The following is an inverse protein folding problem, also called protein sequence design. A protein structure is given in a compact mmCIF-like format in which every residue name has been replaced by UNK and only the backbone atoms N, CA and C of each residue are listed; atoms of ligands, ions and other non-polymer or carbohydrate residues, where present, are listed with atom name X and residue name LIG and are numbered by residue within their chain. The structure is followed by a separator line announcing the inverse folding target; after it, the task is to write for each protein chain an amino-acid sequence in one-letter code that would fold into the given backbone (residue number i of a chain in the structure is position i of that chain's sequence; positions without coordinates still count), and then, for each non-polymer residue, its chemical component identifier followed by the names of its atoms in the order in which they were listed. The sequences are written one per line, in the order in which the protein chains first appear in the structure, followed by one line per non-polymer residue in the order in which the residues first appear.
data_IF_754844671434
#
_entry.id   IF_754844671434
#
_cell.length_a   1.000
_cell.length_b   1.000
_cell.length_c   1.000
_cell.angle_alpha   90.00
_cell.angle_beta   90.00
_cell.angle_gamma   90.00
#
_symmetry.space_group_name_H-M   'P 1'
#
loop_
_entity.id
_entity.type
_entity.pdbx_description
1 polymer ?
#
# COMPACT_ATOMS: atom_id res chain seq x y z
N UNK A 1 3.82 13.30 -14.45
CA UNK A 1 4.66 13.01 -14.22
C UNK A 1 4.62 12.63 -12.76
N UNK A 2 5.54 11.70 -12.27
CA UNK A 2 5.96 12.01 -10.39
C UNK A 2 6.88 13.09 -9.92
N UNK A 3 7.73 13.20 -10.86
CA UNK A 3 8.88 14.04 -10.11
C UNK A 3 8.83 15.93 -10.02
N UNK A 4 9.22 16.33 -9.43
CA UNK A 4 9.19 18.02 -9.32
C UNK A 4 8.17 17.70 -8.65
N UNK A 5 7.71 19.81 -7.86
CA UNK A 5 6.90 20.13 -7.48
C UNK A 5 5.55 19.67 -7.51
N UNK A 6 5.02 19.25 -6.60
CA UNK A 6 3.29 18.76 -6.78
C UNK A 6 2.47 19.63 -7.16
N UNK A 7 2.36 20.89 -6.96
CA UNK A 7 1.31 21.77 -7.44
C UNK A 7 1.72 22.10 -9.07
N UNK A 8 3.45 21.73 -9.67
CA UNK A 8 3.15 22.35 -10.66
C UNK A 8 3.37 21.41 -11.79
N UNK A 9 3.56 20.10 -11.14
CA UNK A 9 3.81 18.99 -12.08
C UNK A 9 2.17 18.16 -12.21
N UNK A 10 1.34 18.25 -11.45
CA UNK A 10 0.20 17.20 -11.25
C UNK A 10 -1.20 18.00 -12.20
N UNK A 11 -1.45 17.69 -13.11
CA UNK A 11 -2.56 18.00 -14.27
C UNK A 11 -3.91 17.27 -13.71
N UNK A 12 -5.05 17.78 -14.17
CA UNK A 12 -6.49 17.12 -14.68
C UNK A 12 -6.29 15.68 -15.00
N UNK A 13 -5.74 15.56 -16.22
CA UNK A 13 -5.66 14.03 -16.64
C UNK A 13 -4.53 13.27 -15.89
N UNK A 14 -3.53 13.73 -15.45
CA UNK A 14 -2.69 12.54 -14.43
C UNK A 14 -3.29 12.63 -13.14
N UNK A 15 -4.07 13.57 -12.21
CA UNK A 15 -4.85 12.88 -11.34
C UNK A 15 -6.04 12.05 -11.70
N UNK A 16 -6.62 12.15 -12.81
CA UNK A 16 -7.76 11.45 -13.28
C UNK A 16 -7.13 9.99 -13.60
N UNK A 17 -6.02 9.82 -14.48
CA UNK A 17 -5.49 8.80 -14.37
C UNK A 17 -5.06 7.75 -13.36
N UNK A 18 -4.39 8.79 -12.60
CA UNK A 18 -3.86 8.09 -11.07
C UNK A 18 -4.56 7.16 -10.32
N UNK A 19 -5.82 8.08 -10.05
CA UNK A 19 -6.90 7.79 -9.04
C UNK A 19 -8.14 6.40 -9.74
N UNK A 20 -7.70 6.27 -11.52
CA UNK A 20 -8.73 5.48 -11.88
C UNK A 20 -7.87 4.22 -11.82
N UNK A 21 -7.09 4.04 -12.45
CA UNK A 21 -5.94 3.28 -11.98
C UNK A 21 -5.44 2.36 -10.60
N UNK A 22 -5.30 3.46 -10.11
CA UNK A 22 -4.85 2.67 -8.57
C UNK A 22 -5.59 3.00 -7.41
N UNK A 23 -7.06 3.16 -7.65
CA UNK A 23 -8.01 2.95 -6.60
C UNK A 23 -9.16 2.65 -7.49
N UNK A 24 -10.07 3.58 -8.19
CA UNK A 24 -11.13 2.96 -8.52
C UNK A 24 -11.00 1.71 -9.20
N UNK A 25 -9.83 1.59 -9.87
CA UNK A 25 -9.76 -0.32 -10.40
C UNK A 25 -10.48 -1.49 -9.52
N UNK A 26 -9.82 -1.22 -8.38
CA UNK A 26 -9.87 -2.01 -7.08
C UNK A 26 -11.55 -2.06 -6.84
N UNK A 27 -12.55 -0.94 -6.90
CA UNK A 27 -13.86 -1.08 -6.44
C UNK A 27 -14.69 -2.14 -7.91
N UNK A 28 -13.88 -1.40 -8.86
CA UNK A 28 -14.32 -2.16 -10.60
C UNK A 28 -13.98 -3.92 -10.70
N UNK A 29 -13.22 -3.77 -10.04
CA UNK A 29 -12.52 -5.57 -9.87
C UNK A 29 -13.57 -6.31 -8.85
N UNK A 30 -13.52 -5.60 -7.68
CA UNK A 30 -14.46 -6.07 -6.70
C UNK A 30 -16.01 -6.32 -7.20
N UNK A 31 -16.51 -4.98 -7.94
CA UNK A 31 -17.68 -5.35 -8.16
C UNK A 31 -17.95 -6.24 -9.12
N UNK A 32 -17.15 -6.64 -10.16
CA UNK A 32 -17.03 -7.35 -11.52
C UNK A 32 -17.03 -9.04 -11.28
N UNK A 33 -15.94 -9.01 -9.85
CA UNK A 33 -16.45 -10.36 -8.80
C UNK A 33 -17.23 -10.68 -8.50
N UNK A 34 -17.95 -9.95 -7.59
CA UNK A 34 -19.29 -10.19 -6.44
C UNK A 34 -20.03 -11.42 -7.28
N UNK A 35 -20.62 -12.00 -8.24
CA UNK A 35 -21.53 -12.74 -8.65
C UNK A 35 -20.92 -14.08 -8.71
N UNK A 36 -19.36 -14.11 -8.33
CA UNK A 36 -18.46 -15.01 -8.28
C UNK A 36 -17.83 -15.36 -7.36
N UNK A 37 -18.06 -14.73 -6.42
CA UNK A 37 -17.22 -15.01 -5.03
C UNK A 37 -17.69 -15.91 -4.23
N UNK A 38 -17.10 -17.13 -3.70
CA UNK A 38 -17.21 -17.75 -2.71
C UNK A 38 -18.01 -17.71 -1.25
N UNK A 39 -18.49 -17.88 -0.49
CA UNK A 39 -18.77 -17.87 1.43
C UNK A 39 -17.35 -17.86 1.46
N UNK A 40 -17.21 -16.91 2.26
CA UNK A 40 -15.91 -16.08 3.15
C UNK A 40 -14.77 -15.91 2.21
N UNK A 41 -14.94 -15.44 1.10
CA UNK A 41 -13.54 -14.76 0.51
C UNK A 41 -13.32 -13.62 0.84
N UNK A 42 -12.31 -13.53 0.18
CA UNK A 42 -11.24 -12.05 0.80
C UNK A 42 -10.89 -11.59 -0.45
N UNK A 43 -10.73 -9.90 -0.42
CA UNK A 43 -9.85 -9.27 -1.29
C UNK A 43 -8.79 -8.49 -0.57
N UNK A 44 -7.97 -8.85 -1.29
CA UNK A 44 -6.47 -8.26 -1.17
C UNK A 44 -6.07 -6.84 -2.09
N UNK A 45 -5.69 -5.92 -1.37
CA UNK A 45 -5.08 -5.05 -2.11
C UNK A 45 -3.48 -4.15 -1.91
N UNK A 46 -2.29 -4.00 -2.36
CA UNK A 46 -1.53 -3.05 -2.01
C UNK A 46 -1.39 -1.75 -2.05
N UNK A 47 -1.18 -1.55 -0.97
CA UNK A 47 -0.76 0.23 -1.25
C UNK A 47 0.70 0.83 -0.69
N UNK A 48 0.45 1.64 -0.08
CA UNK A 48 2.57 2.45 0.41
C UNK A 48 1.82 3.34 1.21
N UNK A 49 3.46 3.57 2.05
CA UNK A 49 2.79 4.78 3.44
C UNK A 49 2.85 6.38 2.79
N UNK A 50 3.24 6.38 1.25
CA UNK A 50 2.90 7.66 0.84
C UNK A 50 0.99 7.86 0.56
N UNK A 51 0.26 6.86 1.47
CA UNK A 51 -1.32 7.46 1.53
C UNK A 51 -0.89 8.22 2.51
N UNK A 52 -0.32 8.00 3.60
CA UNK A 52 -0.44 8.76 4.88
C UNK A 52 0.57 9.39 5.29
N UNK A 53 1.65 9.63 4.73
CA UNK A 53 2.73 10.45 4.91
C UNK A 53 3.08 11.02 3.54
N UNK A 54 3.42 12.36 3.34
CA UNK A 54 4.30 12.79 2.35
C UNK A 54 5.57 12.26 2.16
N UNK A 55 5.69 11.49 0.76
CA UNK A 55 6.98 10.92 0.16
C UNK A 55 7.33 11.86 -0.74
N UNK A 56 8.83 12.07 -1.06
CA UNK A 56 9.59 12.70 -2.28
C UNK A 56 9.11 12.15 -3.22
N UNK A 57 8.57 13.26 -4.50
CA UNK A 57 8.38 12.48 -5.94
C UNK A 57 7.32 11.87 -5.76
N UNK A 58 6.31 11.44 -4.77
CA UNK A 58 5.25 10.50 -5.34
C UNK A 58 3.97 11.15 -5.91
N UNK A 59 4.34 12.35 -5.14
CA UNK A 59 2.89 13.40 -5.48
C UNK A 59 1.42 12.19 -5.59
N UNK A 60 1.07 12.71 -6.72
CA UNK A 60 -0.40 12.72 -7.08
C UNK A 60 -0.52 10.82 -6.78
N UNK A 61 0.13 10.28 -6.79
CA UNK A 61 0.07 8.81 -6.14
C UNK A 61 -0.29 8.72 -4.72
N UNK A 62 -0.16 9.30 -4.23
CA UNK A 62 -0.01 9.69 -2.35
C UNK A 62 -1.55 9.66 -2.56
N UNK A 63 -1.81 10.26 -3.36
CA UNK A 63 -3.86 10.61 -2.84
C UNK A 63 -4.09 9.58 -3.14
N UNK A 64 -4.09 8.95 -4.55
CA UNK A 64 -4.73 7.72 -5.23
C UNK A 64 -4.19 6.79 -4.08
N UNK A 65 -3.92 6.41 -3.10
CA UNK A 65 -3.39 5.56 -2.83
C UNK A 65 -4.34 5.78 -1.00
N UNK A 66 -4.33 6.81 -0.37
CA UNK A 66 -4.97 6.95 0.38
C UNK A 66 -6.52 7.27 -0.46
N UNK A 67 -6.79 7.28 -1.33
CA UNK A 67 -8.20 6.97 -2.10
C UNK A 67 -8.43 5.17 -2.12
N UNK A 68 -7.53 4.76 -2.08
CA UNK A 68 -7.55 3.48 -2.21
C UNK A 68 -7.56 2.51 -1.05
N UNK A 69 -7.06 3.49 0.04
CA UNK A 69 -7.27 3.18 1.83
C UNK A 69 -8.85 3.15 1.92
N UNK A 70 -9.07 4.06 1.60
CA UNK A 70 -10.51 4.56 2.18
C UNK A 70 -11.29 3.56 1.30
N UNK A 71 -11.35 3.31 -0.01
CA UNK A 71 -12.41 2.25 -1.09
C UNK A 71 -12.01 0.66 -0.07
N UNK A 72 -10.63 0.19 0.17
CA UNK A 72 -10.87 -0.96 0.90
C UNK A 72 -11.68 -0.87 2.30
N UNK A 73 -11.88 0.12 3.04
CA UNK A 73 -13.19 0.30 3.67
C UNK A 73 -14.37 0.58 3.70
N UNK A 74 -14.64 1.18 2.96
CA UNK A 74 -15.94 1.60 1.88
C UNK A 74 -16.42 -0.37 1.42
N UNK A 75 -15.25 -1.01 0.77
CA UNK A 75 -15.73 -2.22 0.03
C UNK A 75 -15.97 -3.48 1.31
N UNK A 76 -15.04 -3.46 2.27
CA UNK A 76 -15.25 -3.75 3.40
C UNK A 76 -16.79 -3.94 4.23
N UNK A 77 -17.21 -2.76 4.41
CA UNK A 77 -18.11 -2.36 4.80
C UNK A 77 -19.52 -2.91 3.76
N UNK A 78 -19.17 -2.42 2.94
CA UNK A 78 -20.09 -3.12 1.86
C UNK A 78 -20.67 -4.50 1.45
N UNK A 79 -19.23 -5.25 1.90
CA UNK A 79 -19.20 -6.45 1.48
C UNK A 79 -19.75 -7.56 2.25
N UNK A 80 -19.33 -6.99 3.33
CA UNK A 80 -18.93 -7.41 4.96
C UNK A 80 -20.44 -8.14 5.43
N UNK A 81 -21.41 -7.79 4.82
CA UNK A 81 -22.50 -8.76 5.46
C UNK A 81 -22.89 -10.21 4.23
N UNK A 82 -22.06 -10.33 3.25
CA UNK A 82 -21.93 -10.94 1.90
C UNK A 82 -20.82 -12.33 2.44
N UNK A 83 -20.35 -11.91 3.99
CA UNK A 83 -19.20 -12.94 4.17
C UNK A 83 -17.52 -12.47 3.60
N UNK A 84 -17.62 -11.31 2.52
CA UNK A 84 -16.44 -11.19 1.77
C UNK A 84 -15.88 -10.31 2.90
N UNK A 85 -14.94 -10.59 3.27
CA UNK A 85 -13.52 -9.59 3.91
C UNK A 85 -12.67 -8.41 2.72
N UNK A 86 -12.29 -7.46 3.18
CA UNK A 86 -11.50 -6.61 2.20
C UNK A 86 -10.73 -5.94 3.27
N UNK A 87 -9.14 -6.30 2.73
CA UNK A 87 -8.03 -5.89 3.73
C UNK A 87 -6.87 -5.00 2.56
N UNK A 88 -5.87 -4.77 2.99
CA UNK A 88 -4.79 -3.88 1.89
C UNK A 88 -3.33 -4.26 3.25
N UNK A 89 -2.36 -4.44 2.37
CA UNK A 89 -0.64 -4.51 2.77
C UNK A 89 -0.45 -2.93 2.29
N UNK A 90 0.12 -2.22 3.56
CA UNK A 90 0.91 -1.02 3.50
C UNK A 90 2.82 -1.36 3.28
N UNK A 91 3.02 -2.50 2.19
CA UNK A 91 4.20 -2.45 1.91
C UNK A 91 4.94 -1.67 1.69
N UNK A 92 6.68 -2.05 2.44
CA UNK A 92 7.92 -1.41 2.89
C UNK A 92 8.42 -1.58 0.97
N UNK A 93 9.62 -0.50 0.61
CA UNK A 93 10.15 -0.72 -0.91
C UNK A 93 10.26 -1.92 -0.81
N UNK A 94 10.50 -2.47 -1.86
CA UNK A 94 11.06 -3.83 -2.22
C UNK A 94 12.03 -4.43 -3.85
N UNK A 95 12.72 -4.40 -3.36
CA UNK A 95 13.69 -4.61 -4.83
C UNK A 95 12.96 -5.90 -5.69
N UNK A 96 11.84 -5.04 -6.66
CA UNK A 96 11.66 -5.92 -7.90
C UNK A 96 11.65 -5.42 -8.91
N UNK A 97 11.61 -6.14 -10.57
CA UNK A 97 12.20 -5.27 -11.38
C UNK A 97 11.85 -4.44 -11.83
N UNK A 98 10.35 -4.12 -11.98
CA UNK A 98 9.45 -2.64 -11.78
C UNK A 98 10.66 -1.49 -11.23
N UNK A 99 10.69 -2.14 -9.87
CA UNK A 99 11.17 -1.01 -8.80
C UNK A 99 12.57 -0.60 -9.67
N UNK A 100 13.40 -1.31 -10.24
CA UNK A 100 14.44 -1.36 -10.87
C UNK A 100 14.58 -0.05 -11.78
N UNK A 101 13.71 0.20 -12.37
CA UNK A 101 13.24 1.45 -13.17
C UNK A 101 13.40 2.87 -12.44
N UNK A 102 13.10 2.65 -11.36
CA UNK A 102 12.84 3.75 -10.22
C UNK A 102 14.11 4.92 -10.49
N UNK A 103 14.41 5.63 -10.48
CA UNK A 103 15.67 6.56 -10.31
C UNK A 103 15.51 6.94 -8.53
N UNK A 104 17.41 6.79 -8.63
CA UNK A 104 17.25 6.81 -7.36
C UNK A 104 16.70 5.64 -6.24
N UNK A 105 16.40 4.20 -6.88
CA UNK A 105 15.82 3.71 -5.75
C UNK A 105 16.78 2.84 -4.85
N UNK A 106 18.09 2.77 -5.47
CA UNK A 106 19.14 2.48 -4.13
C UNK A 106 19.33 3.16 -3.03
N UNK A 107 19.09 4.31 -3.25
CA UNK A 107 19.44 5.43 -2.17
C UNK A 107 17.60 5.36 -1.40
N UNK A 108 17.05 5.44 -1.75
CA UNK A 108 15.62 5.44 -1.43
C UNK A 108 15.42 3.64 -0.15
N UNK A 109 16.10 2.98 -0.44
CA UNK A 109 16.11 1.39 -0.02
C UNK A 109 17.52 1.52 1.42
N UNK A 110 18.56 2.84 1.18
CA UNK A 110 19.71 2.69 2.42
C UNK A 110 18.60 3.77 3.57
N UNK A 111 18.22 4.57 3.14
CA UNK A 111 17.51 5.41 3.41
C UNK A 111 16.40 5.27 4.43
N UNK A 112 15.16 3.93 3.62
CA UNK A 112 14.60 2.84 4.15
C UNK A 112 15.27 2.28 5.60
N UNK A 113 16.17 1.21 5.22
CA UNK A 113 16.74 0.44 6.06
C UNK A 113 17.34 1.26 7.40
N UNK A 114 18.07 2.46 7.07
CA UNK A 114 18.47 3.15 8.30
C UNK A 114 17.36 3.62 9.03
N UNK A 115 16.40 3.88 8.95
CA UNK A 115 15.03 4.66 9.29
C UNK A 115 14.41 3.35 9.88
N UNK A 116 14.02 2.26 9.51
CA UNK A 116 13.34 0.95 10.03
C UNK A 116 14.15 0.15 11.28
N UNK A 117 13.14 -0.13 12.15
CA UNK A 117 13.49 -0.27 13.55
C UNK A 117 14.45 -2.01 13.31
N UNK A 118 13.68 -2.46 11.85
CA UNK A 118 14.67 -4.03 11.72
C UNK A 118 16.21 -3.72 11.20
N UNK A 119 16.16 -2.46 10.96
CA UNK A 119 17.66 -2.25 10.51
C UNK A 119 18.06 -2.59 8.87
N UNK A 120 16.38 -2.93 8.54
CA UNK A 120 16.66 -3.55 6.50
C UNK A 120 15.06 -2.90 6.26
N UNK A 121 15.25 -3.48 5.07
CA UNK A 121 14.24 -3.83 3.98
C UNK A 121 13.24 -5.06 4.17
N UNK A 122 12.01 -5.22 3.84
CA UNK A 122 11.17 -6.10 3.56
C UNK A 122 11.44 -6.90 2.65
N UNK A 123 11.03 -8.29 2.22
CA UNK A 123 11.14 -9.12 1.15
C UNK A 123 9.80 -9.20 0.70
N UNK A 124 9.55 -10.03 -0.77
CA UNK A 124 8.51 -10.19 -1.32
C UNK A 124 8.32 -11.13 -0.40
N UNK A 125 8.96 -12.41 0.07
CA UNK A 125 8.32 -13.63 0.80
C UNK A 125 7.58 -12.94 1.94
N UNK A 126 8.06 -11.98 3.11
CA UNK A 126 7.78 -11.46 3.86
C UNK A 126 6.00 -10.89 3.95
N UNK A 127 5.94 -10.01 2.50
CA UNK A 127 4.90 -9.38 2.45
C UNK A 127 3.59 -10.44 2.03
N UNK A 128 4.61 -11.54 0.78
CA UNK A 128 3.31 -12.55 0.70
C UNK A 128 2.94 -13.68 2.12
N UNK A 129 3.88 -13.93 2.75
CA UNK A 129 3.25 -14.35 4.18
C UNK A 129 1.91 -13.49 4.73
N UNK A 130 2.07 -12.44 5.08
CA UNK A 130 1.08 -11.61 5.65
C UNK A 130 0.10 -11.34 4.58
N UNK A 131 0.08 -11.60 3.46
CA UNK A 131 -1.15 -11.80 2.35
C UNK A 131 -1.95 -13.39 2.48
N UNK A 132 -0.96 -14.11 2.79
CA UNK A 132 -1.63 -15.53 2.86
C UNK A 132 -2.46 -15.73 4.01
N UNK A 133 -1.82 -14.86 5.18
CA UNK A 133 -2.29 -14.93 6.52
C UNK A 133 -3.81 -13.78 5.73
N UNK A 134 -4.15 -12.88 5.52
CA UNK A 134 -5.21 -12.06 5.22
C UNK A 134 -5.53 -12.50 4.63
N UNK A 135 -5.42 -13.45 3.45
CA UNK A 135 -6.75 -14.22 3.25
C UNK A 135 -7.02 -15.52 3.49
N UNK A 136 -6.33 -16.22 4.23
CA UNK A 136 -6.75 -17.21 4.79
C UNK A 136 -7.83 -17.37 5.81
N UNK A 137 -8.67 -18.37 6.56
CA UNK A 137 -9.34 -18.33 7.57
C UNK A 137 -8.54 -17.74 9.01
N UNK A 138 -7.48 -17.81 9.57
CA UNK A 138 -6.94 -17.56 10.22
C UNK A 138 -7.55 -16.12 10.93
N UNK A 139 -7.43 -15.24 9.99
CA UNK A 139 -8.05 -13.62 9.70
C UNK A 139 -9.32 -13.82 9.41
N UNK A 140 -10.09 -14.50 9.52
CA UNK A 140 -11.92 -14.36 9.48
C UNK A 140 -12.54 -13.26 10.38
N UNK A 141 -11.76 -12.75 11.07
CA UNK A 141 -12.19 -11.51 12.13
C UNK A 141 -11.18 -10.48 11.83
N UNK A 142 -11.02 -10.39 10.61
CA UNK A 142 -9.84 -8.84 9.99
C UNK A 142 -10.77 -8.62 8.45
N UNK A 143 -11.02 -7.06 9.00
CA UNK A 143 -11.32 -6.82 7.85
C UNK A 143 -11.34 -5.06 7.43
N UNK A 144 -11.44 -4.23 6.63
CA UNK A 144 -11.35 -3.23 6.80
C UNK A 144 -9.80 -2.70 7.05
N UNK A 145 -8.95 -3.56 6.81
CA UNK A 145 -7.36 -3.10 7.74
C UNK A 145 -6.41 -2.84 6.94
N UNK A 146 -5.52 -1.72 7.10
CA UNK A 146 -4.58 -1.48 6.41
C UNK A 146 -3.23 -1.74 7.32
N UNK A 147 -2.90 -2.84 6.67
CA UNK A 147 -1.76 -4.24 7.78
C UNK A 147 0.05 -3.40 6.83
N UNK A 148 0.31 -2.70 7.81
CA UNK A 148 2.05 -2.30 7.79
C UNK A 148 2.63 -3.62 7.29
N UNK A 149 3.55 -4.35 6.44
CA UNK A 149 4.80 -4.75 6.24
C UNK A 149 5.94 -4.37 5.90
N UNK A 150 6.65 -3.27 7.10
CA UNK A 150 7.72 -2.43 6.37
C UNK A 150 8.90 -2.67 7.11
N UNK A 151 8.78 -3.77 8.02
CA UNK A 151 10.50 -3.40 8.88
C UNK A 151 10.05 -2.58 10.02
N UNK A 152 8.64 -1.85 10.41
CA UNK A 152 8.52 -0.96 11.17
C UNK A 152 8.78 0.21 11.08
N UNK A 153 9.28 0.59 9.57
CA UNK A 153 9.19 1.98 9.29
C UNK A 153 8.19 3.13 9.36
N UNK A 154 7.19 2.61 9.50
CA UNK A 154 6.22 3.27 9.84
C UNK A 154 6.40 4.65 11.02
N UNK A 155 6.45 3.46 12.15
CA UNK A 155 6.17 3.72 13.18
C UNK A 155 7.45 5.03 13.88
N UNK A 156 9.03 4.99 13.04
CA UNK A 156 9.85 5.30 13.37
C UNK A 156 9.79 6.95 12.95
N UNK A 157 10.40 7.76 13.56
CA UNK A 157 10.28 8.98 13.01
C UNK A 157 11.22 10.12 12.49
N UNK A 158 12.58 9.03 13.24
CA UNK A 158 14.12 9.66 12.37
C UNK A 158 14.74 7.92 12.68
N UNK A 159 16.38 7.84 12.11
CA UNK A 159 17.08 6.95 12.08
C UNK A 159 17.26 7.00 13.89
N UNK A 160 17.73 5.40 14.31
CA UNK A 160 17.28 5.09 15.80
C UNK A 160 18.82 5.27 15.85
N UNK A 161 19.89 5.12 14.97
CA UNK A 161 21.14 4.80 15.30
C UNK A 161 22.26 6.33 15.56
N UNK A 162 21.07 7.07 14.85
CA UNK A 162 21.82 8.79 15.15
C UNK A 162 21.58 9.28 16.22
N UNK A 163 21.23 8.72 17.37
CA UNK A 163 21.33 8.77 18.64
C UNK A 163 21.96 8.29 20.10
N UNK A 164 22.77 7.95 19.42
CA UNK A 164 23.91 6.66 20.03
C UNK A 164 25.76 7.69 20.28
N UNK A 165 25.51 8.65 20.40
CA UNK A 165 27.17 9.71 20.25
C UNK A 165 26.78 10.55 21.33
#
# INVERSE_FOLDING_TARGET
RLEGNFVDVTTREGFKVAHDISSYSFTALAKAAKPMLNDNSALLTLTYLGAMQTMPNYNVMGLAKASLEANTRFLAASMGRDGVRVNAISAGPIKTLAASGVKNFRKMLSQHSARAPLGRTVTTEEVGNVAAFLCSDYASGVTGEITYVDAGFNTAAMPLHELED
#
